data_IF_385206377790
#
_entry.id   IF_385206377790
#
_cell.length_a   1.000
_cell.length_b   1.000
_cell.length_c   1.000
_cell.angle_alpha   90.00
_cell.angle_beta   90.00
_cell.angle_gamma   90.00
#
_symmetry.space_group_name_H-M   'P 1'
#
loop_
_entity.id
_entity.type
_entity.pdbx_description
1 polymer ?
#
# COMPACT_ATOMS: atom_id res chain seq x y z
N UNK A 1 -0.33 17.30 6.94
CA UNK A 1 -2.24 17.30 6.52
C UNK A 1 -2.69 16.29 7.46
N UNK A 2 -3.90 16.33 8.14
CA UNK A 2 -4.72 15.35 8.86
C UNK A 2 -4.90 14.80 7.70
N UNK A 3 -6.18 13.39 8.39
CA UNK A 3 -6.59 12.37 7.45
C UNK A 3 -7.68 12.81 6.23
N UNK A 4 -8.34 14.16 6.22
CA UNK A 4 -9.03 14.95 5.38
C UNK A 4 -8.02 15.65 4.28
N UNK A 5 -6.37 15.65 4.30
CA UNK A 5 -5.40 16.09 3.77
C UNK A 5 -5.85 17.89 3.95
N UNK A 6 -6.00 18.78 5.62
CA UNK A 6 -6.38 20.06 5.61
C UNK A 6 -4.85 19.80 6.45
N UNK A 7 -4.47 21.63 6.00
CA UNK A 7 -3.25 21.60 6.59
C UNK A 7 -3.88 22.59 8.33
N UNK A 8 -2.61 22.81 8.86
CA UNK A 8 -2.95 23.37 9.97
C UNK A 8 -3.68 24.52 9.90
N UNK A 9 -3.92 25.59 8.49
CA UNK A 9 -4.74 26.52 8.29
C UNK A 9 -5.95 25.76 7.58
N UNK A 10 -7.16 25.61 8.41
CA UNK A 10 -8.14 25.06 7.51
C UNK A 10 -8.98 25.92 6.26
N UNK A 11 -8.51 26.60 5.53
CA UNK A 11 -8.59 27.07 4.58
C UNK A 11 -7.77 26.90 3.46
N UNK A 12 -6.50 25.70 3.75
CA UNK A 12 -5.35 25.36 3.02
C UNK A 12 -5.71 23.89 3.08
N UNK A 13 -5.66 23.06 2.05
CA UNK A 13 -5.24 21.44 1.86
C UNK A 13 -4.31 21.48 0.52
N UNK A 14 -4.07 20.14 0.77
CA UNK A 14 -2.70 20.14 -0.42
C UNK A 14 -2.84 18.54 -1.05
N UNK A 15 -2.15 18.14 -1.70
CA UNK A 15 -2.03 16.91 -2.45
C UNK A 15 -1.29 16.43 -3.27
N UNK A 16 -0.90 15.70 -3.56
CA UNK A 16 0.54 14.91 -4.50
C UNK A 16 2.31 14.71 -3.41
N UNK A 17 3.17 15.05 -4.24
CA UNK A 17 4.22 14.88 -3.73
C UNK A 17 4.73 15.29 -2.66
N UNK A 18 4.18 16.87 -2.19
CA UNK A 18 4.62 17.62 -1.47
C UNK A 18 3.87 17.04 -0.32
N UNK A 19 2.86 16.65 0.58
CA UNK A 19 1.90 15.89 1.60
C UNK A 19 2.27 14.96 2.28
N UNK A 20 2.39 15.02 3.43
CA UNK A 20 2.49 14.09 4.76
C UNK A 20 1.35 13.98 5.37
N UNK A 21 0.66 12.62 5.41
CA UNK A 21 -0.35 12.30 5.90
C UNK A 21 -0.67 10.81 6.51
N UNK A 22 -1.74 11.17 7.45
CA UNK A 22 -1.32 9.73 8.25
C UNK A 22 -1.44 8.54 7.90
N UNK A 23 -1.08 7.67 7.77
CA UNK A 23 -1.82 6.15 7.15
C UNK A 23 -2.06 5.32 8.26
N UNK A 24 -3.58 4.62 8.31
CA UNK A 24 -4.06 4.25 9.16
C UNK A 24 -3.46 2.91 9.13
N UNK A 25 -2.81 1.99 7.82
CA UNK A 25 -2.45 0.69 7.57
C UNK A 25 -0.99 0.38 8.06
N UNK A 26 -0.45 1.62 8.36
CA UNK A 26 1.10 2.11 8.97
C UNK A 26 1.02 2.18 10.42
N UNK A 27 0.14 1.53 10.97
CA UNK A 27 -0.50 2.00 12.67
C UNK A 27 -0.77 3.30 12.60
N UNK A 28 -1.16 4.32 12.10
CA UNK A 28 -1.80 5.68 12.26
C UNK A 28 0.07 6.47 11.46
N UNK A 29 1.09 5.79 11.09
CA UNK A 29 2.36 6.61 10.92
C UNK A 29 2.36 7.67 9.93
N UNK A 30 2.79 8.59 10.30
CA UNK A 30 2.94 10.11 8.96
C UNK A 30 3.87 9.14 7.79
N UNK A 31 3.38 9.51 6.64
CA UNK A 31 4.20 8.91 5.64
C UNK A 31 3.81 10.02 4.25
N UNK A 32 5.02 10.11 4.01
CA UNK A 32 5.35 11.17 2.20
C UNK A 32 5.60 10.26 1.21
N UNK A 33 4.47 9.97 0.08
CA UNK A 33 4.62 9.19 -0.70
C UNK A 33 4.78 9.69 -2.68
N UNK A 34 5.05 9.36 -3.59
CA UNK A 34 5.74 10.22 -4.47
C UNK A 34 5.38 8.96 -5.84
N UNK A 35 3.84 8.92 -6.05
CA UNK A 35 3.45 8.11 -7.16
C UNK A 35 2.00 8.94 -7.77
N UNK A 36 1.97 8.60 -8.90
CA UNK A 36 0.73 9.01 -9.53
C UNK A 36 -0.11 8.48 -8.97
N UNK A 37 -1.02 7.72 -8.45
CA UNK A 37 -1.78 6.86 -7.84
C UNK A 37 -2.40 7.72 -6.90
N UNK A 38 -1.19 7.98 -5.66
CA UNK A 38 -1.07 8.90 -4.76
C UNK A 38 -1.73 10.57 -5.08
N UNK A 39 -0.98 10.76 -6.05
CA UNK A 39 -1.27 12.48 -6.95
C UNK A 39 -2.67 12.54 -7.10
N UNK A 40 -3.17 11.29 -8.15
CA UNK A 40 -4.42 11.54 -8.66
C UNK A 40 -6.09 11.23 -7.41
N UNK A 41 -5.62 10.06 -6.45
CA UNK A 41 -6.33 10.33 -5.25
C UNK A 41 -6.29 11.09 -4.25
N UNK A 42 -5.26 11.92 -4.04
CA UNK A 42 -5.19 12.90 -2.82
C UNK A 42 -6.00 13.99 -3.65
N UNK A 43 -5.48 14.17 -5.06
CA UNK A 43 -6.43 15.60 -5.57
C UNK A 43 -7.80 15.44 -5.55
N UNK A 44 -7.98 14.70 -5.95
CA UNK A 44 -9.69 13.60 -5.31
C UNK A 44 -10.16 14.59 -4.28
N UNK A 45 -9.71 13.82 -3.44
CA UNK A 45 -9.77 14.04 -2.00
C UNK A 45 -9.37 15.60 -1.58
N UNK A 46 -8.67 16.14 -1.64
CA UNK A 46 -7.77 17.60 -1.43
C UNK A 46 -9.21 18.24 -2.05
N UNK A 47 -9.88 18.52 -3.25
CA UNK A 47 -11.21 18.78 -4.10
C UNK A 47 -12.83 18.63 -3.34
N UNK A 48 -12.81 17.78 -3.37
CA UNK A 48 -13.97 17.52 -2.74
C UNK A 48 -13.74 18.35 -0.93
N UNK A 49 -13.25 17.70 -0.55
CA UNK A 49 -12.47 19.16 0.53
C UNK A 49 -12.35 20.92 0.11
N UNK A 50 -12.10 21.19 -0.62
CA UNK A 50 -12.83 22.55 -1.21
C UNK A 50 -13.95 22.80 -1.43
N UNK A 51 -14.37 21.71 -1.81
CA UNK A 51 -16.10 21.83 -2.50
C UNK A 51 -17.51 21.86 -1.27
N UNK A 52 -16.65 21.53 -0.23
CA UNK A 52 -17.78 21.45 1.54
C UNK A 52 -17.68 19.72 1.30
N UNK A 53 -17.20 18.56 0.81
CA UNK A 53 -17.09 17.52 0.85
C UNK A 53 -16.38 16.48 1.34
N UNK A 54 -15.40 16.97 2.40
CA UNK A 54 -14.29 16.31 3.02
C UNK A 54 -14.54 14.73 3.08
N UNK A 55 -13.16 13.91 3.02
CA UNK A 55 -13.50 12.58 2.70
C UNK A 55 -12.30 11.97 3.56
N UNK A 56 -12.14 11.14 3.75
CA UNK A 56 -11.49 10.27 4.86
C UNK A 56 -10.09 9.81 3.86
N UNK A 57 -8.97 10.48 3.43
CA UNK A 57 -8.20 9.84 3.50
C UNK A 57 -7.02 8.49 3.97
N UNK A 58 -7.17 7.14 3.33
CA UNK A 58 -6.99 6.08 3.89
C UNK A 58 -6.19 5.12 3.09
N UNK A 59 -5.24 5.36 2.53
CA UNK A 59 -4.33 4.67 1.22
C UNK A 59 -3.86 3.99 1.81
N UNK A 60 -3.46 2.72 1.35
CA UNK A 60 -2.40 1.83 1.08
C UNK A 60 -1.42 2.35 0.09
N UNK A 61 0.03 2.57 0.42
CA UNK A 61 0.80 3.34 -0.38
C UNK A 61 0.90 2.21 -1.32
N UNK A 62 1.18 2.43 -2.48
CA UNK A 62 1.02 1.65 -3.47
C UNK A 62 2.33 2.18 -4.96
N UNK A 63 2.99 1.67 -5.65
CA UNK A 63 4.00 1.75 -6.57
C UNK A 63 3.83 0.78 -7.76
N UNK A 64 4.52 1.45 -8.93
CA UNK A 64 4.81 0.21 -10.05
C UNK A 64 6.28 0.86 -10.71
N UNK A 65 6.18 -0.21 -11.38
CA UNK A 65 7.74 -0.09 -12.13
C UNK A 65 7.89 -1.14 -13.40
N UNK A 66 8.29 -0.70 -14.10
CA UNK A 66 9.47 -1.77 -15.10
C UNK A 66 10.84 -1.79 -15.75
N UNK A 67 11.01 -2.53 -16.11
CA UNK A 67 12.67 -2.82 -16.70
C UNK A 67 12.56 -3.62 -17.34
N UNK A 68 12.91 -3.44 -18.86
CA UNK A 68 12.21 -4.42 -20.43
C UNK A 68 10.44 -5.55 -19.66
N UNK A 69 10.80 -6.48 -19.63
CA UNK A 69 9.54 -7.35 -19.68
C UNK A 69 9.38 -7.60 -18.28
N UNK A 70 10.41 -7.50 -17.11
CA UNK A 70 9.48 -7.10 -16.30
C UNK A 70 9.21 -6.17 -15.63
N UNK A 71 7.93 -6.32 -14.58
CA UNK A 71 7.06 -5.29 -14.04
C UNK A 71 6.53 -5.71 -13.18
N UNK A 72 6.85 -4.98 -12.27
CA UNK A 72 6.48 -5.30 -10.73
C UNK A 72 5.51 -4.05 -9.80
N UNK A 73 5.01 -4.69 -8.87
CA UNK A 73 3.67 -3.46 -8.22
C UNK A 73 4.12 -3.79 -6.53
N UNK A 74 4.17 -2.62 -6.08
CA UNK A 74 4.53 -2.51 -4.59
C UNK A 74 3.68 -2.15 -3.79
N UNK A 75 3.24 -2.51 -2.75
CA UNK A 75 2.33 -2.54 -1.56
C UNK A 75 2.74 -1.74 0.04
N UNK A 76 2.36 -1.36 0.27
CA UNK A 76 2.88 -0.98 1.82
C UNK A 76 3.89 -0.01 2.06
N UNK A 77 4.93 -0.64 3.06
CA UNK A 77 6.06 -0.01 3.47
C UNK A 77 7.36 -1.19 3.42
N UNK A 78 8.36 -0.57 2.10
CA UNK A 78 9.09 -1.71 1.70
C UNK A 78 10.21 -0.90 2.88
N UNK A 79 10.27 -0.44 3.20
CA UNK A 79 11.82 0.10 3.95
C UNK A 79 12.42 -1.37 4.60
N UNK A 80 13.44 -1.85 4.00
CA UNK A 80 14.10 -3.04 4.77
C UNK A 80 14.50 -2.55 5.96
N UNK A 81 14.96 -1.55 6.48
CA UNK A 81 15.56 -1.60 7.88
C UNK A 81 14.37 -1.87 8.87
N UNK A 82 14.98 -3.13 9.22
CA UNK A 82 13.99 -3.61 10.84
C UNK A 82 13.05 -4.47 9.77
N UNK A 83 13.52 -4.93 9.27
CA UNK A 83 12.02 -5.83 8.58
C UNK A 83 12.41 -7.44 7.85
N UNK A 84 12.19 -7.96 7.71
CA UNK A 84 12.20 -9.54 7.51
C UNK A 84 11.72 -9.52 6.37
N UNK A 85 12.20 -10.17 5.10
CA UNK A 85 11.80 -10.43 3.47
C UNK A 85 11.53 -11.65 3.71
N UNK A 86 10.77 -12.22 3.41
CA UNK A 86 10.72 -13.38 2.27
C UNK A 86 10.11 -13.27 0.89
N UNK A 87 10.81 -14.15 0.21
CA UNK A 87 10.97 -14.38 -1.32
C UNK A 87 10.33 -15.80 -1.58
N UNK A 88 9.02 -15.56 -2.59
CA UNK A 88 8.51 -17.03 -2.98
C UNK A 88 8.08 -16.74 -4.66
N UNK A 89 8.91 -17.35 -5.41
CA UNK A 89 8.72 -17.69 -6.66
C UNK A 89 9.53 -18.93 -7.66
N UNK A 90 8.85 -18.81 -8.91
CA UNK A 90 9.32 -20.20 -9.74
C UNK A 90 11.18 -19.79 -9.83
N UNK A 91 11.53 -20.97 -10.37
CA UNK A 91 12.75 -21.18 -10.67
C UNK A 91 13.00 -20.41 -12.40
N UNK A 92 12.30 -19.94 -13.05
CA UNK A 92 12.23 -19.74 -14.46
C UNK A 92 12.60 -18.10 -14.52
N UNK A 93 13.42 -16.97 -14.87
CA UNK A 93 13.81 -15.93 -15.02
C UNK A 93 12.38 -15.03 -15.09
N UNK A 94 11.32 -15.52 -15.96
CA UNK A 94 10.23 -14.79 -15.95
C UNK A 94 9.07 -14.99 -14.91
N UNK A 95 9.64 -15.99 -14.45
CA UNK A 95 8.29 -16.49 -13.21
C UNK A 95 7.72 -15.83 -12.02
N UNK A 96 6.66 -15.69 -11.92
CA UNK A 96 5.76 -14.69 -10.81
C UNK A 96 6.50 -14.90 -10.06
N UNK A 97 6.40 -13.84 -9.07
CA UNK A 97 6.51 -13.97 -8.02
C UNK A 97 6.47 -12.83 -6.76
N UNK A 98 6.78 -13.40 -5.44
CA UNK A 98 6.48 -12.09 -4.50
C UNK A 98 7.27 -12.26 -3.41
N UNK A 99 7.41 -11.00 -2.82
CA UNK A 99 8.13 -10.53 -1.74
C UNK A 99 7.62 -10.47 -0.65
N UNK A 100 7.44 -10.34 0.97
CA UNK A 100 6.58 -9.71 2.16
C UNK A 100 7.31 -9.85 3.02
N UNK A 101 7.59 -8.41 3.70
CA UNK A 101 8.42 -7.34 4.22
C UNK A 101 7.65 -7.13 4.90
N UNK A 102 7.88 -7.67 6.39
CA UNK A 102 7.67 -8.11 7.71
C UNK A 102 8.25 -7.09 8.76
N UNK A 103 7.70 -6.39 9.79
CA UNK A 103 8.19 -6.05 10.78
C UNK A 103 6.86 -6.26 12.04
N UNK A 104 7.85 -6.54 13.26
CA UNK A 104 7.25 -7.29 14.46
C UNK A 104 6.07 -7.78 13.95
N UNK A 105 6.75 -9.25 13.37
CA UNK A 105 5.64 -10.42 12.74
C UNK A 105 4.40 -9.59 11.89
N UNK A 106 4.21 -8.62 11.50
CA UNK A 106 3.13 -8.01 10.69
C UNK A 106 3.40 -7.89 9.21
N UNK A 107 3.05 -8.32 8.32
CA UNK A 107 3.19 -7.60 6.93
C UNK A 107 2.95 -6.87 6.27
N UNK A 108 3.68 -5.66 6.19
CA UNK A 108 3.72 -4.55 6.20
C UNK A 108 3.94 -3.85 4.88
N UNK A 109 4.55 -4.80 3.76
CA UNK A 109 4.95 -4.25 2.37
C UNK A 109 4.73 -5.70 1.65
N UNK A 110 4.36 -5.81 0.37
CA UNK A 110 4.18 -6.51 -0.72
C UNK A 110 4.88 -6.26 -2.14
N UNK A 111 5.74 -7.04 -2.35
CA UNK A 111 5.93 -6.77 -4.10
C UNK A 111 5.69 -7.64 -4.75
N UNK A 112 5.20 -7.42 -5.35
CA UNK A 112 4.57 -8.73 -6.90
C UNK A 112 5.36 -8.21 -8.24
N UNK A 113 5.66 -9.24 -8.81
CA UNK A 113 5.63 -9.32 -10.29
C UNK A 113 5.48 -10.29 -11.39
N UNK A 114 5.72 -10.14 -12.56
CA UNK A 114 5.51 -10.52 -13.63
C UNK A 114 3.39 -11.33 -13.44
N UNK A 115 2.83 -10.90 -12.56
CA UNK A 115 1.23 -10.82 -12.03
C UNK A 115 0.10 -10.05 -12.35
N UNK A 116 0.08 -9.40 -13.43
CA UNK A 116 -0.94 -7.95 -13.90
C UNK A 116 -2.32 -8.50 -12.87
N UNK A 117 -2.72 -7.76 -12.43
CA UNK A 117 -4.14 -7.39 -11.97
C UNK A 117 -4.56 -8.21 -10.46
N UNK A 118 -2.97 -8.60 -9.53
CA UNK A 118 -3.28 -8.52 -8.21
C UNK A 118 -3.12 -7.46 -7.60
N UNK A 119 -3.08 -6.54 -7.78
CA UNK A 119 -2.88 -5.67 -6.29
C UNK A 119 -4.41 -5.09 -6.11
N UNK A 120 -5.17 -5.28 -6.96
CA UNK A 120 -6.61 -4.61 -6.20
C UNK A 120 -6.69 -5.50 -5.01
N UNK A 121 -6.77 -6.75 -5.35
CA UNK A 121 -6.95 -8.08 -4.04
C UNK A 121 -6.18 -8.11 -2.77
N UNK A 122 -4.66 -7.93 -3.47
CA UNK A 122 -3.73 -8.04 -2.14
C UNK A 122 -4.02 -6.48 -1.45
N UNK A 123 -4.16 -5.29 -2.13
CA UNK A 123 -5.13 -4.46 -1.52
C UNK A 123 -5.96 -4.57 -0.12
N UNK A 124 -6.89 -5.54 -0.62
CA UNK A 124 -7.96 -5.80 -0.25
C UNK A 124 -7.61 -7.12 0.97
N UNK A 125 -6.76 -7.59 1.05
CA UNK A 125 -6.44 -8.72 1.86
C UNK A 125 -5.78 -7.51 3.08
N UNK A 126 -4.66 -7.07 2.74
CA UNK A 126 -4.11 -6.17 3.52
C UNK A 126 -4.67 -4.95 3.96
N UNK A 127 -6.13 -4.48 3.56
CA UNK A 127 -6.93 -3.39 4.60
C UNK A 127 -7.46 -4.56 5.58
N UNK A 128 -7.95 -5.82 5.32
CA UNK A 128 -8.89 -6.64 6.04
C UNK A 128 -8.23 -6.87 7.52
N UNK A 129 -6.40 -7.36 7.28
CA UNK A 129 -5.63 -7.60 8.28
C UNK A 129 -5.45 -6.56 8.98
N UNK A 130 -5.54 -5.32 8.70
CA UNK A 130 -5.09 -4.27 9.46
C UNK A 130 -5.96 -3.74 10.31
N UNK A 131 -7.50 -4.53 10.02
CA UNK A 131 -8.80 -3.64 10.89
C UNK A 131 -8.74 -4.43 12.53
N UNK A 132 -8.13 -5.62 12.65
CA UNK A 132 -7.56 -5.58 13.91
C UNK A 132 -8.57 -6.30 14.89
N UNK A 133 -9.88 -6.84 14.21
CA UNK A 133 -11.32 -7.53 15.03
C UNK A 133 -10.62 -8.77 14.77
N UNK A 134 -11.46 -10.24 15.12
CA UNK A 134 -11.15 -11.35 15.32
C UNK A 134 -11.32 -12.45 14.60
N UNK A 135 -11.87 -11.05 13.49
CA UNK A 135 -12.15 -12.06 12.21
C UNK A 135 -10.96 -11.38 11.01
N UNK A 136 -10.24 -10.57 11.55
CA UNK A 136 -8.56 -10.29 10.42
C UNK A 136 -7.92 -11.82 10.00
N UNK A 137 -7.43 -12.13 9.43
CA UNK A 137 -6.56 -12.75 9.03
C UNK A 137 -5.11 -12.56 9.53
N UNK A 138 -4.81 -14.02 10.53
CA UNK A 138 -3.73 -13.65 10.98
C UNK A 138 -2.93 -13.97 10.34
N UNK A 139 -1.44 -13.34 10.25
CA UNK A 139 -0.40 -12.88 9.00
C UNK A 139 0.62 -14.29 8.36
N UNK A 140 -0.04 -14.92 9.30
CA UNK A 140 0.57 -16.91 7.92
C UNK A 140 -0.60 -17.00 7.15
N UNK A 141 -2.31 -16.66 7.53
CA UNK A 141 -3.33 -16.56 6.54
C UNK A 141 -3.26 -15.70 5.49
N UNK A 142 -3.13 -14.29 6.08
CA UNK A 142 -2.34 -13.69 4.81
C UNK A 142 -1.79 -13.74 4.24
N UNK A 143 -0.14 -14.26 4.35
CA UNK A 143 0.67 -14.75 3.50
C UNK A 143 0.30 -15.87 2.49
N UNK A 144 -0.12 -17.04 3.11
CA UNK A 144 -1.37 -18.37 2.25
C UNK A 144 -2.25 -17.54 1.21
N UNK A 145 -2.98 -16.56 1.42
CA UNK A 145 -3.84 -15.97 0.55
C UNK A 145 -2.60 -15.38 -0.53
N UNK A 146 -1.70 -14.54 -0.21
CA UNK A 146 -1.22 -13.99 -0.76
C UNK A 146 -0.34 -14.84 -2.34
N UNK A 147 0.49 -15.77 -1.18
CA UNK A 147 1.06 -16.67 -1.70
C UNK A 147 -0.01 -17.95 -3.33
N UNK A 148 -1.24 -18.15 -3.09
CA UNK A 148 -2.27 -18.60 -3.88
C UNK A 148 -2.86 -17.26 -4.71
N UNK A 149 -2.51 -16.50 -4.56
CA UNK A 149 -3.17 -15.01 -5.61
C UNK A 149 -1.87 -14.85 -6.53
N UNK A 150 -0.74 -15.28 -6.53
CA UNK A 150 0.50 -14.81 -6.75
C UNK A 150 1.34 -15.95 -8.08
N UNK A 151 1.02 -17.22 -7.22
CA UNK A 151 2.06 -18.45 -7.46
C UNK A 151 0.84 -19.77 -8.17
N UNK A 152 -0.22 -19.22 -7.95
CA UNK A 152 -1.11 -20.36 -8.53
C UNK A 152 -1.98 -19.26 -10.03
#
# INVERSE_FOLDING_TARGET
MDSELATADPGIRGAGDAICYPCPFLGGNRIRTEHEEHANESGVIAGAGVAGEPRSYAPIPSFHSSVGDLVWEGLGRLDLRGARTTVEAGSEPDAPGVALHRRDDRIQGVVVWNRPGRVPRIQRLLRDSAGGGDSAPGDEELERRILELVLE
#
